data_IF_717437739496
#
_entry.id   IF_717437739496
#
_cell.length_a   1.000
_cell.length_b   1.000
_cell.length_c   1.000
_cell.angle_alpha   90.00
_cell.angle_beta   90.00
_cell.angle_gamma   90.00
#
_symmetry.space_group_name_H-M   'P 1'
#
loop_
_entity.id
_entity.type
_entity.pdbx_description
1 polymer ?
#
# COMPACT_ATOMS: atom_id res chain seq x y z
N UNK A 1 20.12 10.24 2.91
CA UNK A 1 19.57 9.94 1.69
C UNK A 1 17.94 9.97 2.40
N UNK A 2 17.18 10.57 1.19
CA UNK A 2 15.95 10.86 1.76
C UNK A 2 15.04 9.86 1.32
N UNK A 3 13.86 10.41 2.60
CA UNK A 3 13.11 9.04 2.62
C UNK A 3 12.09 8.37 1.00
N UNK A 4 12.09 9.41 0.10
CA UNK A 4 11.83 8.97 -1.00
C UNK A 4 13.08 8.08 -2.26
N UNK A 5 14.30 8.48 -1.54
CA UNK A 5 15.11 7.30 -2.65
C UNK A 5 15.36 6.27 -1.60
N UNK A 6 14.88 6.02 -0.26
CA UNK A 6 14.69 4.74 0.59
C UNK A 6 13.81 3.97 -0.30
N UNK A 7 12.74 4.26 -0.62
CA UNK A 7 11.32 4.05 -1.29
C UNK A 7 11.52 3.29 -2.71
N UNK A 8 12.32 4.18 -3.24
CA UNK A 8 12.93 3.57 -5.25
C UNK A 8 13.84 2.61 -4.91
N UNK A 9 14.40 2.86 -3.74
CA UNK A 9 15.54 1.82 -3.74
C UNK A 9 14.73 0.34 -3.48
N UNK A 10 13.85 0.21 -2.44
CA UNK A 10 12.97 -0.78 -1.48
C UNK A 10 12.16 -1.61 -2.60
N UNK A 11 12.09 -0.06 -3.49
CA UNK A 11 11.05 -1.30 -4.56
C UNK A 11 11.78 -1.02 -5.88
N UNK A 12 12.89 -1.46 -6.20
CA UNK A 12 13.92 -0.95 -7.86
C UNK A 12 12.89 -2.56 -8.42
N UNK A 13 12.89 -2.38 -9.66
CA UNK A 13 12.21 -3.23 -10.85
C UNK A 13 13.52 -4.21 -10.82
N UNK A 14 14.44 -4.29 -10.81
CA UNK A 14 15.87 -4.91 -11.01
C UNK A 14 16.15 -5.70 -9.36
N UNK A 15 15.10 -5.82 -8.18
CA UNK A 15 14.84 -6.42 -7.46
C UNK A 15 14.18 -7.89 -7.53
N UNK A 16 15.49 -9.03 -7.26
CA UNK A 16 14.67 -10.36 -7.07
C UNK A 16 13.30 -10.63 -6.35
N UNK A 17 13.94 -10.51 -5.12
CA UNK A 17 12.74 -10.43 -4.21
C UNK A 17 13.35 -9.29 -3.60
N UNK A 18 11.96 -9.25 -1.98
CA UNK A 18 11.30 -8.20 -1.27
C UNK A 18 13.21 -7.71 -0.05
N UNK A 19 13.60 -7.13 -0.93
CA UNK A 19 14.34 -5.71 0.72
C UNK A 19 14.13 -5.66 1.49
N UNK A 20 13.83 -6.88 2.41
CA UNK A 20 13.23 -6.64 4.05
C UNK A 20 14.45 -5.72 4.76
N UNK A 21 15.74 -5.44 4.66
CA UNK A 21 16.16 -4.53 5.15
C UNK A 21 15.68 -3.10 5.16
N UNK A 22 15.51 -2.92 3.97
CA UNK A 22 15.62 -1.59 3.52
C UNK A 22 13.81 -1.34 3.94
N UNK A 23 12.78 -2.36 3.71
CA UNK A 23 11.54 -2.25 4.36
C UNK A 23 10.96 -2.01 5.51
N UNK A 24 12.20 -3.07 6.84
CA UNK A 24 12.13 -2.25 8.22
C UNK A 24 12.80 -1.03 8.49
N UNK A 25 13.72 -0.87 7.23
CA UNK A 25 14.24 0.78 7.57
C UNK A 25 13.41 2.11 7.70
N UNK A 26 11.97 2.01 6.36
CA UNK A 26 11.45 2.55 6.31
C UNK A 26 10.72 2.41 7.35
N UNK A 27 10.00 1.66 7.91
CA UNK A 27 9.10 1.50 8.78
C UNK A 27 9.66 2.43 10.30
N UNK A 28 10.83 1.94 10.52
CA UNK A 28 11.56 2.48 11.18
C UNK A 28 11.60 4.08 11.79
N UNK A 29 12.46 4.89 10.47
CA UNK A 29 12.18 6.28 10.09
C UNK A 29 10.72 6.78 9.97
N UNK A 30 9.57 6.16 9.73
CA UNK A 30 7.96 6.24 10.02
C UNK A 30 7.53 6.31 11.35
N UNK A 31 7.91 5.21 12.01
CA UNK A 31 7.74 5.14 13.30
C UNK A 31 8.59 6.15 14.21
N UNK A 32 9.77 6.64 13.99
CA UNK A 32 10.58 7.55 14.72
C UNK A 32 10.15 9.19 14.58
N UNK A 33 9.59 9.37 13.32
CA UNK A 33 9.47 10.53 12.68
C UNK A 33 7.89 10.51 11.69
N UNK A 34 7.16 10.39 12.68
CA UNK A 34 5.25 10.46 12.04
C UNK A 34 5.17 11.82 10.65
N UNK A 35 6.33 12.86 11.11
CA UNK A 35 6.07 13.81 9.75
C UNK A 35 6.87 13.37 8.75
N UNK A 36 7.77 12.21 8.63
CA UNK A 36 8.17 11.56 7.12
C UNK A 36 7.18 10.30 6.43
N UNK A 37 5.92 10.17 7.28
CA UNK A 37 5.07 9.28 6.80
C UNK A 37 4.39 9.87 5.58
N UNK A 38 3.94 11.37 5.33
CA UNK A 38 3.73 11.67 3.90
C UNK A 38 4.56 11.42 3.10
N UNK A 39 5.84 11.32 2.89
CA UNK A 39 6.85 11.87 2.13
C UNK A 39 6.85 10.51 1.50
N UNK A 40 7.07 9.22 2.33
CA UNK A 40 7.08 8.04 2.83
C UNK A 40 5.83 7.44 1.92
N UNK A 41 4.14 7.55 1.68
CA UNK A 41 3.58 7.62 1.28
C UNK A 41 3.21 8.21 -0.25
N UNK A 42 3.92 9.42 -0.22
CA UNK A 42 3.75 10.10 -1.51
C UNK A 42 4.31 9.31 -2.58
N UNK A 43 5.90 9.12 -2.20
CA UNK A 43 6.60 8.26 -3.09
C UNK A 43 6.38 6.81 -3.24
N UNK A 44 5.40 6.17 -2.47
CA UNK A 44 4.63 4.38 -2.36
C UNK A 44 3.74 4.85 -3.54
N UNK A 45 3.22 5.59 -3.44
CA UNK A 45 1.81 6.35 -4.26
C UNK A 45 2.38 6.48 -5.45
N UNK A 46 3.14 6.96 -5.82
CA UNK A 46 4.16 7.06 -7.25
C UNK A 46 4.50 5.70 -7.64
N UNK A 47 4.99 5.51 -6.72
CA UNK A 47 5.69 3.66 -7.52
C UNK A 47 4.49 2.68 -7.87
N UNK A 48 3.39 2.70 -6.92
CA UNK A 48 2.06 1.73 -7.17
C UNK A 48 2.04 2.51 -8.69
N UNK A 49 2.11 3.56 -9.40
CA UNK A 49 1.32 3.65 -10.59
C UNK A 49 2.36 3.18 -11.97
N UNK A 50 3.42 3.04 -11.16
CA UNK A 50 4.56 2.26 -12.24
C UNK A 50 3.94 1.57 -13.40
N UNK A 51 4.67 0.63 -14.59
CA UNK A 51 4.27 0.23 -15.48
C UNK A 51 4.88 -1.43 -15.35
N UNK A 52 5.78 -1.31 -14.09
CA UNK A 52 6.49 -2.44 -14.15
C UNK A 52 5.87 -3.20 -12.82
N UNK A 53 5.55 -4.36 -13.09
CA UNK A 53 4.92 -5.41 -12.45
C UNK A 53 5.74 -5.74 -11.02
N UNK A 54 7.04 -6.20 -10.80
CA UNK A 54 8.00 -5.82 -9.64
C UNK A 54 7.86 -4.55 -8.42
N UNK A 55 8.39 -3.69 -9.48
CA UNK A 55 7.89 -2.25 -9.03
C UNK A 55 6.52 -1.96 -7.81
N UNK A 56 5.34 -2.22 -8.79
CA UNK A 56 4.10 -2.40 -7.86
C UNK A 56 3.80 -3.36 -7.01
N UNK A 57 4.46 -4.28 -7.30
CA UNK A 57 4.06 -5.59 -6.14
C UNK A 57 4.94 -5.18 -4.99
N UNK A 58 6.34 -5.11 -5.51
CA UNK A 58 6.97 -4.29 -4.11
C UNK A 58 6.65 -3.13 -3.14
N UNK A 59 5.71 -2.09 -4.19
CA UNK A 59 5.08 -1.09 -3.31
C UNK A 59 3.99 -1.44 -2.28
N UNK A 60 3.42 -2.52 -2.97
CA UNK A 60 1.94 -3.28 -1.84
C UNK A 60 2.41 -3.67 -0.81
N UNK A 61 3.34 -4.58 -1.11
CA UNK A 61 4.07 -5.38 0.16
C UNK A 61 5.05 -3.80 0.86
N UNK A 62 5.67 -2.97 1.05
CA UNK A 62 5.96 -2.10 1.26
C UNK A 62 4.72 -1.30 2.50
N UNK A 63 3.76 -0.80 1.45
CA UNK A 63 2.36 -0.49 1.80
C UNK A 63 2.09 -1.15 3.37
N UNK A 64 1.59 -2.52 2.99
CA UNK A 64 0.88 -3.57 4.11
C UNK A 64 2.68 -3.04 5.45
N UNK A 65 3.61 -3.48 5.32
CA UNK A 65 4.33 -3.24 6.08
C UNK A 65 4.36 -2.06 7.33
N UNK A 66 4.26 -1.13 6.17
CA UNK A 66 3.60 0.44 6.91
C UNK A 66 2.39 0.62 7.71
N UNK A 67 1.32 0.09 7.46
CA UNK A 67 0.37 -0.27 7.76
C UNK A 67 0.60 -1.07 9.08
N UNK A 68 0.77 -2.41 9.35
CA UNK A 68 1.32 -3.43 10.31
C UNK A 68 2.02 -2.78 11.42
N UNK A 69 3.28 -1.71 11.33
CA UNK A 69 4.29 -1.44 12.27
C UNK A 69 3.82 0.41 12.37
N UNK A 70 3.61 1.11 11.46
CA UNK A 70 3.82 2.29 12.07
C UNK A 70 2.50 3.07 12.58
N UNK A 71 1.47 2.50 12.82
CA UNK A 71 0.28 2.88 13.92
C UNK A 71 -0.67 3.95 13.05
N UNK A 72 -1.01 4.69 13.35
CA UNK A 72 -2.69 5.23 13.11
C UNK A 72 -2.26 6.02 11.99
N UNK A 73 -1.48 6.66 12.26
CA UNK A 73 -0.87 8.48 11.52
C UNK A 73 -0.79 7.55 9.85
N UNK A 74 -0.47 6.38 9.54
CA UNK A 74 -0.12 5.84 8.13
C UNK A 74 -1.85 5.41 7.43
N UNK A 75 -2.41 5.51 8.23
CA UNK A 75 -4.18 4.83 7.79
C UNK A 75 -4.47 6.65 7.45
N UNK A 76 -4.43 7.39 8.08
CA UNK A 76 -4.40 9.39 7.76
C UNK A 76 -3.58 9.48 6.03
N UNK A 77 -2.56 9.41 6.08
CA UNK A 77 -1.86 9.55 5.11
C UNK A 77 -2.51 8.91 3.73
N UNK A 78 -2.65 7.32 3.78
CA UNK A 78 -3.39 6.57 3.15
C UNK A 78 -4.20 7.38 2.59
N UNK A 79 -5.30 7.51 3.41
CA UNK A 79 -6.56 7.91 2.90
C UNK A 79 -6.81 9.86 2.17
N UNK A 80 -5.42 10.30 2.89
CA UNK A 80 -5.50 11.88 2.83
C UNK A 80 -4.60 11.73 1.17
N UNK A 81 -4.02 10.56 0.66
CA UNK A 81 -3.07 10.88 -0.48
C UNK A 81 -3.71 9.89 -1.54
N UNK A 82 -5.07 9.26 -1.30
CA UNK A 82 -5.86 8.73 -2.25
C UNK A 82 -4.96 7.74 -2.67
N UNK A 83 -5.15 7.05 -1.79
CA UNK A 83 -4.19 5.73 -2.23
C UNK A 83 -4.84 4.56 -2.36
N UNK A 84 -5.82 4.29 -1.35
CA UNK A 84 -7.04 3.22 -1.71
C UNK A 84 -8.19 3.37 -3.32
N UNK A 85 -8.55 4.67 -3.79
CA UNK A 85 -9.12 4.32 -4.67
C UNK A 85 -8.14 4.00 -6.10
N UNK A 86 -6.79 4.49 -5.65
CA UNK A 86 -5.51 4.39 -6.82
C UNK A 86 -4.94 2.07 -6.86
N UNK A 87 -5.51 1.73 -5.28
CA UNK A 87 -5.41 0.54 -5.26
C UNK A 87 -6.38 -0.06 -6.13
N UNK A 88 -7.67 -0.34 -5.58
CA UNK A 88 -9.00 -0.40 -6.85
C UNK A 88 -8.72 -0.10 -8.25
N UNK A 89 -8.68 0.99 -8.50
CA UNK A 89 -8.50 1.33 -9.94
C UNK A 89 -7.34 0.01 -10.49
N UNK A 90 -6.21 -0.60 -10.10
CA UNK A 90 -5.19 -1.30 -10.33
C UNK A 90 -5.65 -2.13 -10.72
N UNK A 91 -6.47 -2.95 -9.67
CA UNK A 91 -7.18 -4.30 -9.83
C UNK A 91 -7.86 -4.35 -10.74
N UNK A 92 -8.89 -3.12 -10.71
CA UNK A 92 -10.02 -3.29 -12.12
C UNK A 92 -8.92 -3.18 -13.36
N UNK A 93 -7.99 -2.74 -13.63
CA UNK A 93 -8.13 -2.89 -14.71
C UNK A 93 -7.19 -4.15 -15.35
N UNK A 94 -7.63 -5.44 -14.34
CA UNK A 94 -7.16 -6.28 -14.59
C UNK A 94 -5.44 -6.60 -14.87
N UNK A 95 -4.48 -6.08 -14.15
CA UNK A 95 -3.80 -6.07 -13.90
C UNK A 95 -2.70 -7.31 -13.38
N UNK A 96 -1.23 -7.96 -13.82
CA UNK A 96 -0.54 -8.98 -13.32
C UNK A 96 -1.43 -9.57 -12.28
N UNK A 97 -1.47 -10.98 -12.37
CA UNK A 97 -2.33 -11.70 -11.28
C UNK A 97 -1.51 -11.99 -9.90
N UNK A 98 -0.16 -11.40 -9.18
CA UNK A 98 0.44 -11.87 -8.18
C UNK A 98 0.01 -10.07 -7.32
N UNK A 99 0.10 -9.11 -8.12
CA UNK A 99 -0.24 -7.61 -8.18
C UNK A 99 -1.72 -7.26 -7.38
N UNK A 100 -2.64 -7.86 -7.86
CA UNK A 100 -4.23 -7.95 -7.83
C UNK A 100 -4.36 -8.74 -6.50
N UNK A 101 -3.84 -9.90 -6.49
CA UNK A 101 -4.17 -10.90 -5.58
C UNK A 101 -3.15 -10.05 -3.90
N UNK A 102 -2.31 -9.85 -4.14
CA UNK A 102 -1.86 -8.72 -3.31
C UNK A 102 -2.50 -7.54 -2.69
N UNK A 103 -2.97 -6.78 -3.72
CA UNK A 103 -4.15 -5.68 -2.98
C UNK A 103 -4.89 -5.73 -2.58
N UNK A 104 -5.85 -7.60 -3.25
CA UNK A 104 -7.11 -7.81 -2.73
C UNK A 104 -6.97 -8.22 -1.08
N UNK A 105 -5.99 -9.21 -0.81
CA UNK A 105 -5.36 -9.80 0.76
C UNK A 105 -5.51 -8.67 1.51
N UNK A 106 -4.62 -7.67 1.04
CA UNK A 106 -4.19 -6.25 1.94
C UNK A 106 -5.62 -5.72 2.16
N UNK A 107 -6.11 -5.33 1.55
CA UNK A 107 -7.48 -4.39 2.10
C UNK A 107 -8.69 -5.60 2.20
N UNK A 108 -8.50 -6.77 2.00
CA UNK A 108 -9.14 -7.82 2.94
C UNK A 108 -9.09 -7.58 4.34
N UNK A 109 -7.69 -7.59 4.77
CA UNK A 109 -7.42 -8.11 6.35
C UNK A 109 -7.58 -6.37 6.64
N UNK A 110 -7.23 -5.44 6.41
CA UNK A 110 -6.76 -4.41 6.69
C UNK A 110 -8.15 -3.69 7.43
N UNK A 111 -8.92 -4.01 6.40
CA UNK A 111 -10.79 -3.48 6.28
C UNK A 111 -11.09 -4.05 7.96
N UNK A 112 -10.85 -5.75 7.97
CA UNK A 112 -11.44 -6.04 9.20
C UNK A 112 -10.51 -5.56 10.55
N UNK A 113 -9.31 -5.46 10.17
CA UNK A 113 -8.46 -4.88 11.30
C UNK A 113 -8.80 -3.77 12.18
N UNK A 114 -9.41 -2.82 10.96
CA UNK A 114 -10.07 -1.58 11.75
C UNK A 114 -11.68 -1.25 12.28
N UNK A 115 -11.94 -2.63 11.90
CA UNK A 115 -13.32 -2.39 12.03
C UNK A 115 -14.70 -2.55 10.95
N UNK A 116 -13.93 -2.79 10.21
CA UNK A 116 -14.91 -2.38 8.52
C UNK A 116 -15.78 -1.58 8.79
N UNK A 117 -17.57 -1.42 8.45
CA UNK A 117 -18.08 -0.66 8.22
C UNK A 117 -18.19 0.55 9.20
N UNK A 118 -18.08 0.26 10.24
CA UNK A 118 -18.07 0.79 11.23
C UNK A 118 -16.98 1.08 11.94
N UNK A 119 -15.44 0.61 11.45
CA UNK A 119 -14.13 1.03 12.11
C UNK A 119 -13.67 2.39 11.89
N UNK A 120 -12.86 2.57 12.64
CA UNK A 120 -12.40 4.03 12.84
C UNK A 120 -11.70 4.57 10.81
N UNK A 121 -11.76 3.76 10.06
CA UNK A 121 -11.05 4.36 8.99
C UNK A 121 -11.74 3.07 8.36
N UNK A 122 -13.18 3.45 8.21
CA UNK A 122 -14.53 2.66 6.92
C UNK A 122 -14.22 2.64 5.57
N UNK A 123 -12.80 3.96 4.95
CA UNK A 123 -12.61 3.64 3.37
C UNK A 123 -11.93 1.90 3.29
N UNK A 124 -11.13 1.46 3.98
CA UNK A 124 -10.82 0.48 3.66
C UNK A 124 -11.90 -0.58 3.02
N UNK A 125 -12.98 -0.50 4.56
CA UNK A 125 -13.97 -1.02 3.84
C UNK A 125 -14.51 -0.81 2.49
N UNK A 126 -15.15 0.28 2.43
CA UNK A 126 -15.90 0.42 1.03
C UNK A 126 -14.58 0.21 -0.38
N UNK A 127 -13.25 0.50 -0.10
CA UNK A 127 -12.52 0.22 -1.03
C UNK A 127 -12.69 -1.52 -1.23
N UNK A 128 -12.42 -2.35 -0.21
CA UNK A 128 -12.59 -3.42 0.02
C UNK A 128 -14.49 -4.07 -1.32
N UNK A 129 -15.31 -3.93 -0.58
CA UNK A 129 -16.59 -3.70 -1.16
C UNK A 129 -16.63 -3.25 -2.90
N UNK A 130 -15.85 -2.46 -3.29
CA UNK A 130 -15.69 -2.30 -4.38
C UNK A 130 -15.09 -2.76 -5.65
N UNK A 131 -14.06 -3.67 -4.95
CA UNK A 131 -13.15 -4.96 -5.55
C UNK A 131 -14.23 -6.19 -5.57
N UNK A 132 -15.10 -6.44 -4.71
CA UNK A 132 -16.19 -7.66 -4.27
C UNK A 132 -17.42 -7.33 -5.14
N UNK A 133 -17.56 -6.22 -5.18
CA UNK A 133 -18.82 -5.72 -6.49
C UNK A 133 -18.06 -6.42 -8.22
N UNK A 134 -16.97 -5.87 -8.18
CA UNK A 134 -16.21 -6.42 -9.89
C UNK A 134 -16.13 -7.86 -9.78
N UNK A 135 -15.28 -8.41 -9.02
CA UNK A 135 -15.36 -10.25 -9.17
C UNK A 135 -16.28 -10.99 -9.05
N UNK A 136 -17.81 -10.47 -8.56
CA UNK A 136 -19.17 -10.93 -8.67
C UNK A 136 -19.87 -10.80 -9.89
N UNK A 137 -19.79 -9.68 -10.97
CA UNK A 137 -19.91 -9.41 -12.35
C UNK A 137 -19.10 -10.17 -13.15
N UNK A 138 -17.89 -10.86 -12.99
CA UNK A 138 -16.90 -11.39 -14.21
C UNK A 138 -17.05 -12.79 -14.42
#
# INVERSE_FOLDING_TARGET
>A
MAASDLVNAATNENLKEVDWGKNIQICELVAKHHGQGKDVIKSVKKRLRSKNTNVQLFSVMLLEMLLNNCGEHIHMQIIDNRVLPLLVKIVKKKTQMPVEERIFLLLEAVQTLVGGASGKFPQYYYAYCDLMVCTLNS
#
